data_IF_915309507074
#
_entry.id   IF_915309507074
#
_cell.length_a   1.000
_cell.length_b   1.000
_cell.length_c   1.000
_cell.angle_alpha   90.00
_cell.angle_beta   90.00
_cell.angle_gamma   90.00
#
_symmetry.space_group_name_H-M   'P 1'
#
loop_
_entity.id
_entity.type
_entity.pdbx_description
1 polymer ?
#
# COMPACT_ATOMS: atom_id res chain seq x y z
N UNK A 1 -32.18 43.35 -38.71
CA UNK A 1 -30.97 42.82 -37.40
C UNK A 1 -31.62 42.10 -36.62
N UNK A 2 -32.17 41.00 -37.00
CA UNK A 2 -32.89 40.03 -36.15
C UNK A 2 -32.52 38.64 -35.73
N UNK A 3 -31.70 38.50 -37.04
CA UNK A 3 -31.38 36.73 -37.20
C UNK A 3 -30.01 36.40 -36.54
N UNK A 4 -28.97 38.13 -36.49
CA UNK A 4 -27.51 37.48 -35.68
C UNK A 4 -27.43 37.32 -34.55
N UNK A 5 -28.84 38.20 -33.15
CA UNK A 5 -29.08 38.06 -32.34
C UNK A 5 -29.66 36.10 -31.94
N UNK A 6 -30.53 35.80 -32.88
CA UNK A 6 -30.84 34.06 -32.57
C UNK A 6 -30.01 32.92 -33.10
N UNK A 7 -28.92 33.38 -33.59
CA UNK A 7 -27.75 32.21 -33.86
C UNK A 7 -26.73 32.39 -32.89
N UNK A 8 -26.56 33.72 -32.46
CA UNK A 8 -25.41 33.38 -31.34
C UNK A 8 -26.09 32.70 -29.64
N UNK A 9 -27.26 32.73 -29.44
CA UNK A 9 -28.06 32.28 -28.69
C UNK A 9 -27.84 30.26 -28.96
N UNK A 10 -27.85 30.00 -30.18
CA UNK A 10 -27.95 28.65 -29.95
C UNK A 10 -26.66 28.14 -30.30
N UNK A 11 -25.84 28.79 -30.82
CA UNK A 11 -24.02 28.17 -30.69
C UNK A 11 -23.88 28.95 -29.11
N UNK A 12 -24.21 29.33 -28.19
CA UNK A 12 -23.83 29.34 -26.59
C UNK A 12 -24.35 28.49 -25.97
N UNK A 13 -25.86 27.71 -26.69
CA UNK A 13 -26.33 26.50 -25.52
C UNK A 13 -25.60 25.59 -25.95
N UNK A 14 -25.12 25.28 -27.22
CA UNK A 14 -24.51 23.77 -27.54
C UNK A 14 -22.85 23.94 -26.87
N UNK A 15 -22.28 24.79 -26.95
CA UNK A 15 -20.66 24.91 -26.48
C UNK A 15 -20.75 24.60 -24.46
N UNK A 16 -22.53 25.55 -23.87
CA UNK A 16 -22.07 25.02 -22.70
C UNK A 16 -21.95 23.51 -22.21
N UNK A 17 -23.37 22.93 -22.73
CA UNK A 17 -23.52 21.66 -22.83
C UNK A 17 -22.77 20.41 -23.26
N UNK A 18 -21.59 21.10 -23.54
CA UNK A 18 -20.44 20.11 -23.88
C UNK A 18 -18.97 19.44 -23.06
N UNK A 19 -19.14 20.49 -21.88
CA UNK A 19 -17.90 20.17 -20.99
C UNK A 19 -18.19 19.54 -19.69
N UNK A 20 -19.49 19.31 -19.56
CA UNK A 20 -19.69 18.55 -18.32
C UNK A 20 -19.14 16.67 -18.59
N UNK A 21 -17.87 16.41 -19.08
CA UNK A 21 -16.82 15.10 -18.72
C UNK A 21 -16.96 15.05 -17.22
N UNK A 22 -17.86 14.19 -17.27
CA UNK A 22 -17.83 13.48 -15.59
C UNK A 22 -16.44 12.78 -15.67
N UNK A 23 -15.71 13.48 -15.30
CA UNK A 23 -14.44 12.95 -14.39
C UNK A 23 -14.82 11.60 -13.35
N UNK A 24 -14.74 10.37 -13.83
CA UNK A 24 -15.14 9.63 -13.49
C UNK A 24 -13.70 8.89 -12.47
N UNK A 25 -14.08 9.24 -11.15
CA UNK A 25 -13.28 8.59 -10.44
C UNK A 25 -12.47 7.55 -10.19
N UNK A 26 -11.23 6.99 -11.02
CA UNK A 26 -10.61 5.94 -11.08
C UNK A 26 -9.87 5.30 -10.45
N UNK A 27 -10.85 4.35 -9.77
CA UNK A 27 -9.83 3.46 -8.53
C UNK A 27 -8.67 2.92 -9.08
N UNK A 28 -7.75 2.94 -8.02
CA UNK A 28 -6.31 2.51 -8.16
C UNK A 28 -6.49 0.81 -8.55
N UNK A 29 -5.84 0.03 -9.40
CA UNK A 29 -6.24 -1.12 -9.26
C UNK A 29 -4.26 -1.49 -9.17
N UNK A 30 -3.85 -3.20 -8.53
CA UNK A 30 -2.74 -3.31 -8.90
C UNK A 30 -2.01 -3.46 -7.44
N UNK A 31 -0.54 -3.74 -7.75
CA UNK A 31 -0.28 -4.12 -6.40
C UNK A 31 1.52 -3.70 -6.32
N UNK A 32 2.06 -3.60 -5.45
CA UNK A 32 3.30 -2.74 -5.48
C UNK A 32 4.51 -3.22 -4.07
N UNK A 33 5.30 -3.84 -5.15
CA UNK A 33 6.35 -4.61 -3.79
C UNK A 33 7.74 -4.16 -3.95
N UNK A 34 8.08 -4.14 -2.36
CA UNK A 34 9.24 -2.53 -2.26
C UNK A 34 10.48 -4.14 -1.54
N UNK A 35 11.52 -3.39 -2.16
CA UNK A 35 12.96 -4.31 -0.73
C UNK A 35 13.52 -3.25 -0.56
N UNK A 36 14.24 -3.35 0.99
CA UNK A 36 15.44 -2.49 1.53
C UNK A 36 16.14 -3.50 1.24
N UNK A 37 17.23 -2.87 0.47
CA UNK A 37 18.77 -3.64 0.19
C UNK A 37 19.47 -3.96 1.58
N UNK A 38 19.43 -2.31 2.44
CA UNK A 38 20.02 -2.50 3.74
C UNK A 38 19.16 -2.77 5.07
N UNK A 39 18.07 -3.57 4.83
CA UNK A 39 17.10 -4.51 5.62
C UNK A 39 16.34 -3.21 6.46
N UNK A 40 16.30 -2.98 8.22
CA UNK A 40 16.04 -2.24 8.73
C UNK A 40 16.42 -2.76 10.41
N UNK A 41 15.67 -2.45 11.49
CA UNK A 41 15.68 -2.64 12.67
C UNK A 41 14.58 -2.45 13.33
N UNK A 42 14.50 -3.54 14.41
CA UNK A 42 12.57 -3.64 14.97
C UNK A 42 13.75 -3.41 16.51
N UNK A 43 13.11 -3.02 17.32
CA UNK A 43 13.21 -2.74 19.03
C UNK A 43 11.49 -2.60 19.36
N UNK A 44 11.98 -3.41 20.50
CA UNK A 44 10.68 -3.34 22.08
C UNK A 44 11.04 -2.92 23.19
N UNK A 45 10.06 -1.38 23.40
CA UNK A 45 10.88 -1.10 24.41
C UNK A 45 9.19 -0.26 25.64
N UNK A 46 9.11 -0.99 26.67
CA UNK A 46 7.81 -0.23 27.55
C UNK A 46 6.47 -1.16 26.86
N UNK A 47 6.35 -2.14 26.16
CA UNK A 47 5.12 -3.10 25.29
C UNK A 47 5.21 -1.95 23.58
N UNK A 48 6.05 -1.09 23.44
CA UNK A 48 5.98 -0.42 22.19
C UNK A 48 7.00 -1.28 21.34
N UNK A 49 6.71 -1.23 19.89
CA UNK A 49 7.30 -2.01 19.17
C UNK A 49 7.81 -0.77 18.16
N UNK A 50 9.03 -0.65 17.64
CA UNK A 50 9.25 0.02 16.29
C UNK A 50 9.62 -0.73 15.66
N UNK A 51 9.27 -0.31 14.38
CA UNK A 51 10.25 -0.95 12.81
C UNK A 51 10.54 0.06 11.82
N UNK A 52 12.25 0.01 11.62
CA UNK A 52 12.74 1.49 11.26
C UNK A 52 13.21 0.45 9.86
N UNK A 53 12.81 1.41 8.86
CA UNK A 53 13.51 0.88 7.43
C UNK A 53 14.88 1.80 6.88
N UNK A 54 15.35 0.95 6.69
CA UNK A 54 16.02 1.94 6.40
C UNK A 54 16.85 1.88 4.78
N UNK A 55 17.11 3.35 5.08
CA UNK A 55 16.70 3.93 3.57
C UNK A 55 18.51 3.42 2.26
N UNK A 56 18.54 2.79 1.00
CA UNK A 56 17.02 3.13 0.51
C UNK A 56 16.00 2.08 -0.27
N UNK A 57 14.59 2.51 0.17
CA UNK A 57 13.99 1.32 -0.31
C UNK A 57 13.49 1.42 -1.27
N UNK A 58 13.44 0.53 -2.46
CA UNK A 58 13.50 0.22 -3.70
C UNK A 58 11.70 -0.49 -4.10
N UNK A 59 11.13 0.14 -5.02
CA UNK A 59 10.46 -0.85 -5.56
C UNK A 59 11.16 -2.02 -6.53
N UNK A 60 10.59 -2.87 -5.93
CA UNK A 60 11.14 -3.91 -6.44
C UNK A 60 10.05 -5.30 -7.67
N UNK A 61 8.68 -4.44 -7.62
CA UNK A 61 7.57 -5.39 -8.24
C UNK A 61 6.62 -4.60 -8.22
N UNK A 62 6.00 -4.09 -9.50
CA UNK A 62 4.88 -3.44 -9.83
C UNK A 62 3.63 -4.23 -10.70
N UNK A 63 2.18 -4.11 -10.40
CA UNK A 63 1.41 -4.54 -11.05
C UNK A 63 0.10 -3.34 -11.76
N UNK A 64 -0.55 -3.36 -12.79
CA UNK A 64 -1.63 -2.50 -12.59
C UNK A 64 -0.98 -1.20 -12.76
N UNK A 65 -1.63 -0.18 -11.93
CA UNK A 65 -1.51 1.28 -11.93
C UNK A 65 -0.43 2.06 -12.14
N UNK A 66 0.61 0.67 -11.02
CA UNK A 66 1.69 0.74 -10.42
C UNK A 66 2.71 0.30 -11.35
N UNK A 67 2.11 -0.26 -12.44
CA UNK A 67 3.27 -1.03 -13.42
C UNK A 67 4.30 0.26 -14.46
N UNK A 68 5.81 -0.71 -14.58
CA UNK A 68 6.91 0.59 -14.90
C UNK A 68 7.59 1.40 -14.06
N UNK A 69 7.33 1.43 -12.23
CA UNK A 69 7.44 1.97 -11.17
C UNK A 69 8.97 1.28 -10.32
N UNK A 70 8.97 0.31 -11.62
CA UNK A 70 10.34 -0.90 -10.63
C UNK A 70 11.62 0.18 -10.75
N UNK A 71 12.34 0.43 -9.49
CA UNK A 71 13.50 0.39 -9.53
C UNK A 71 13.32 2.22 -9.16
N UNK A 72 12.49 2.47 -8.84
CA UNK A 72 12.12 3.77 -8.22
C UNK A 72 12.00 3.72 -6.34
N UNK A 73 13.08 4.64 -5.99
CA UNK A 73 13.66 4.82 -4.81
C UNK A 73 11.99 5.53 -4.00
N UNK A 74 12.24 4.90 -2.78
CA UNK A 74 10.51 5.14 -2.20
C UNK A 74 11.03 5.48 -0.34
N UNK A 75 10.57 7.10 -0.18
CA UNK A 75 10.67 6.84 1.42
C UNK A 75 9.32 6.23 2.33
N UNK A 76 10.04 5.81 3.28
CA UNK A 76 9.08 5.02 3.89
C UNK A 76 9.51 5.26 5.77
N UNK A 77 8.38 5.51 6.51
CA UNK A 77 8.01 5.82 7.19
C UNK A 77 8.06 5.09 8.52
N UNK A 78 9.01 5.29 9.91
CA UNK A 78 9.19 3.91 10.73
C UNK A 78 7.01 3.64 11.41
N UNK A 79 7.14 2.81 11.49
CA UNK A 79 6.17 2.07 12.38
C UNK A 79 6.22 1.80 13.64
N UNK A 80 5.39 2.21 14.45
CA UNK A 80 5.28 1.95 15.65
C UNK A 80 4.15 1.49 16.69
N UNK A 81 4.06 0.41 17.40
CA UNK A 81 2.55 -0.06 17.65
C UNK A 81 2.92 -0.69 18.68
N UNK A 82 1.65 -0.96 19.54
CA UNK A 82 1.54 -1.70 21.18
C UNK A 82 1.28 -3.00 20.85
N UNK A 83 0.94 -4.35 21.40
CA UNK A 83 0.51 -5.37 21.71
C UNK A 83 0.90 -6.31 20.81
N UNK A 84 0.17 -7.21 20.19
CA UNK A 84 0.80 -8.31 19.28
C UNK A 84 -0.29 -9.02 19.05
N UNK A 85 -0.38 -9.30 17.75
CA UNK A 85 -1.16 -10.66 16.81
C UNK A 85 -2.35 -9.57 16.19
N UNK A 86 -3.89 -9.97 16.74
CA UNK A 86 -4.75 -9.51 16.13
C UNK A 86 -5.00 -8.15 17.16
N UNK A 87 -4.60 -7.74 18.03
CA UNK A 87 -4.45 -7.11 19.22
C UNK A 87 -3.57 -6.23 19.10
N UNK A 88 -2.91 -5.88 17.93
CA UNK A 88 -1.63 -4.52 17.90
C UNK A 88 -3.03 -3.83 17.54
N UNK A 89 -1.90 -2.45 17.96
CA UNK A 89 -2.55 -1.19 18.00
C UNK A 89 -1.44 -0.44 17.16
N UNK A 90 -1.80 0.34 16.45
CA UNK A 90 -0.92 1.26 15.82
C UNK A 90 -0.61 2.80 17.02
N UNK A 91 0.56 3.28 17.20
CA UNK A 91 0.55 4.47 18.52
C UNK A 91 0.03 5.38 17.45
N UNK A 92 0.24 5.86 16.51
CA UNK A 92 -0.35 7.22 15.47
C UNK A 92 -0.12 6.93 14.18
N UNK A 93 -1.11 7.54 13.11
CA UNK A 93 -1.37 6.66 11.75
C UNK A 93 0.10 7.17 11.41
N UNK A 94 0.14 6.40 10.10
CA UNK A 94 1.28 6.79 9.20
C UNK A 94 1.04 7.03 7.82
N UNK A 95 0.97 8.79 7.74
CA UNK A 95 0.51 9.63 6.58
C UNK A 95 1.73 10.37 5.95
N UNK A 96 2.46 10.11 5.18
CA UNK A 96 2.10 8.37 4.15
C UNK A 96 3.09 7.49 5.03
N UNK A 97 2.83 6.26 4.79
CA UNK A 97 3.36 5.30 5.63
C UNK A 97 4.61 4.97 4.58
N UNK A 98 4.18 5.46 2.74
CA UNK A 98 5.91 4.98 1.90
C UNK A 98 4.84 6.10 1.02
N UNK A 99 6.15 6.73 0.15
CA UNK A 99 5.96 7.54 -0.92
C UNK A 99 7.26 7.56 -2.24
N UNK A 100 6.66 7.95 -3.11
CA UNK A 100 7.72 7.75 -4.25
C UNK A 100 7.05 8.20 -5.45
N UNK A 101 7.80 8.79 -6.62
CA UNK A 101 7.57 9.30 -7.59
C UNK A 101 8.13 8.95 -9.01
N UNK A 102 7.56 8.20 -10.16
CA UNK A 102 7.68 7.78 -11.29
C UNK A 102 6.89 8.52 -12.46
N UNK A 103 7.08 8.56 -13.76
CA UNK A 103 6.91 8.89 -14.66
C UNK A 103 5.57 10.38 -14.42
N UNK A 104 6.31 11.51 -13.63
CA UNK A 104 5.48 12.59 -13.12
C UNK A 104 4.57 11.98 -12.29
N UNK A 105 4.24 11.17 -11.88
CA UNK A 105 2.91 10.65 -10.99
C UNK A 105 3.72 10.69 -9.38
N UNK A 106 2.85 10.90 -8.22
CA UNK A 106 3.13 10.79 -7.02
C UNK A 106 2.64 9.57 -6.86
N UNK A 107 2.79 8.62 -6.28
CA UNK A 107 2.43 7.45 -5.24
C UNK A 107 2.40 7.28 -3.80
N UNK A 108 1.92 6.80 -3.12
CA UNK A 108 1.32 6.89 -1.56
C UNK A 108 0.68 6.10 -1.15
N UNK A 109 0.80 5.81 0.34
CA UNK A 109 -0.02 5.09 1.01
C UNK A 109 -0.01 5.70 2.73
N UNK A 110 -0.98 5.74 2.92
CA UNK A 110 -1.64 5.75 4.35
C UNK A 110 -1.56 4.47 5.19
N UNK A 111 -1.09 4.13 6.01
CA UNK A 111 -1.16 3.62 6.80
C UNK A 111 -2.57 3.22 7.91
N UNK A 112 -3.58 3.52 8.21
CA UNK A 112 -4.45 3.89 9.67
C UNK A 112 -4.63 2.91 10.55
N UNK A 113 -4.65 1.24 10.34
CA UNK A 113 -5.36 0.51 11.08
C UNK A 113 -4.06 -0.50 11.13
N UNK A 114 -3.64 -1.65 11.67
CA UNK A 114 -3.69 -2.71 11.98
C UNK A 114 -4.24 -3.40 11.87
N UNK A 115 -4.44 -4.99 11.24
CA UNK A 115 -4.87 -6.05 11.10
C UNK A 115 -4.10 -6.82 12.31
N UNK A 116 -2.84 -7.03 12.05
CA UNK A 116 -1.92 -8.41 13.34
C UNK A 116 -0.70 -7.37 12.78
N UNK A 117 0.13 -7.22 14.28
CA UNK A 117 1.59 -7.12 14.16
C UNK A 117 1.83 -8.42 14.90
N UNK A 118 3.10 -8.86 14.85
CA UNK A 118 3.89 -9.54 15.58
C UNK A 118 4.95 -9.71 15.56
N UNK A 119 6.04 -9.39 16.86
CA UNK A 119 7.46 -8.76 17.01
C UNK A 119 8.15 -9.98 17.89
N UNK A 120 9.19 -10.80 17.22
CA UNK A 120 9.94 -11.59 18.08
C UNK A 120 11.49 -11.31 17.24
N UNK A 121 12.45 -10.98 18.58
CA UNK A 121 13.57 -11.02 18.76
C UNK A 121 14.08 -11.80 17.22
N UNK A 122 14.30 -11.08 16.16
CA UNK A 122 14.46 -11.93 14.81
C UNK A 122 14.02 -12.04 13.89
N UNK A 123 12.35 -11.75 13.81
CA UNK A 123 11.32 -12.02 13.10
C UNK A 123 10.58 -10.31 13.27
N UNK A 124 9.78 -10.48 12.54
CA UNK A 124 8.75 -9.26 12.52
C UNK A 124 7.75 -10.08 11.06
N UNK A 125 6.53 -9.39 11.69
CA UNK A 125 5.33 -9.66 10.69
C UNK A 125 4.14 -8.93 10.93
N UNK A 126 3.98 -7.77 10.05
CA UNK A 126 2.81 -6.44 9.73
C UNK A 126 1.80 -6.99 8.78
N UNK A 127 0.34 -6.43 9.18
CA UNK A 127 -0.38 -6.65 7.97
C UNK A 127 -1.35 -5.43 8.80
N UNK A 128 -1.80 -4.66 7.47
CA UNK A 128 -2.64 -3.26 7.92
C UNK A 128 -3.82 -2.93 6.85
N UNK A 129 -4.72 -1.59 7.23
CA UNK A 129 -5.07 -1.17 6.65
C UNK A 129 -5.54 0.24 6.39
N UNK A 130 -5.04 0.45 4.95
CA UNK A 130 -5.04 2.46 4.52
C UNK A 130 -5.57 2.89 3.27
N UNK A 131 -4.97 3.79 2.95
CA UNK A 131 -5.44 4.29 1.73
C UNK A 131 -4.24 4.55 0.61
N UNK A 132 -4.76 4.07 -0.02
CA UNK A 132 -3.85 4.13 -1.41
C UNK A 132 -3.94 5.15 -2.36
N UNK A 133 -2.54 6.38 -2.69
CA UNK A 133 -2.62 7.33 -3.94
C UNK A 133 -2.04 7.64 -4.69
N UNK A 134 -2.27 7.91 -5.90
CA UNK A 134 -1.67 7.68 -7.09
C UNK A 134 -2.29 8.96 -8.07
N UNK A 135 -1.09 10.28 -8.28
CA UNK A 135 -1.82 11.61 -8.83
C UNK A 135 -2.79 11.36 -10.01
N UNK A 136 -3.66 11.83 -9.61
CA UNK A 136 -4.89 11.25 -11.14
C UNK A 136 -6.23 10.64 -10.75
N UNK A 137 -5.66 9.73 -9.72
CA UNK A 137 -6.86 8.73 -9.20
C UNK A 137 -7.19 8.99 -8.03
N UNK A 138 -8.74 8.60 -7.68
CA UNK A 138 -9.40 8.30 -6.24
C UNK A 138 -8.52 7.34 -5.55
N UNK A 139 -8.73 8.07 -4.38
CA UNK A 139 -8.08 7.31 -3.15
C UNK A 139 -8.59 6.03 -2.97
N UNK A 140 -8.02 5.19 -2.96
CA UNK A 140 -8.49 3.85 -2.79
C UNK A 140 -8.31 2.82 -1.21
N UNK A 141 -9.02 2.38 -1.23
CA UNK A 141 -8.66 1.27 0.08
C UNK A 141 -7.60 0.42 0.04
N UNK A 142 -6.74 -0.18 0.62
CA UNK A 142 -5.81 -1.08 0.32
C UNK A 142 -5.50 -1.43 1.58
N UNK A 143 -4.35 -2.73 1.59
CA UNK A 143 -4.18 -3.62 2.29
C UNK A 143 -2.17 -3.65 2.24
N UNK A 144 -1.85 -3.27 3.40
CA UNK A 144 -0.51 -3.17 3.30
C UNK A 144 0.02 -4.29 4.25
N UNK A 145 1.07 -4.96 4.03
CA UNK A 145 1.87 -6.05 4.86
C UNK A 145 3.33 -5.85 4.62
N UNK A 146 4.31 -6.60 5.97
CA UNK A 146 5.45 -6.59 5.78
C UNK A 146 6.30 -7.30 6.81
N UNK A 147 7.14 -8.27 5.96
CA UNK A 147 7.49 -9.10 6.86
C UNK A 147 9.12 -9.00 6.86
N UNK A 148 10.05 -9.15 8.61
CA UNK A 148 10.93 -9.60 7.91
C UNK A 148 11.93 -10.45 9.02
N UNK A 149 13.06 -11.36 8.54
CA UNK A 149 13.80 -11.52 9.35
C UNK A 149 15.28 -11.14 9.44
N UNK A 150 15.65 -12.03 10.30
CA UNK A 150 17.32 -12.08 10.57
C UNK A 150 18.27 -10.62 11.30
N UNK A 151 19.05 -10.75 11.74
CA UNK A 151 20.15 -9.82 11.96
C UNK A 151 20.33 -8.86 10.89
N UNK A 152 19.46 -7.36 11.35
CA UNK A 152 19.37 -6.56 9.85
C UNK A 152 17.78 -6.66 9.42
N UNK A 153 17.51 -7.63 9.69
CA UNK A 153 15.56 -7.49 9.00
C UNK A 153 15.54 -7.45 7.82
N UNK A 154 15.71 -8.13 6.65
CA UNK A 154 15.61 -8.11 5.23
C UNK A 154 14.13 -8.45 5.69
N UNK A 155 13.36 -7.08 4.68
CA UNK A 155 11.81 -7.43 4.69
C UNK A 155 11.15 -7.41 3.18
N UNK A 156 10.32 -7.78 3.10
CA UNK A 156 9.27 -8.26 1.68
C UNK A 156 7.98 -6.97 2.22
N UNK A 157 7.92 -6.15 1.30
CA UNK A 157 6.76 -5.14 1.61
C UNK A 157 5.99 -5.80 0.59
N UNK A 158 4.59 -5.67 0.79
CA UNK A 158 3.31 -5.75 0.08
C UNK A 158 2.15 -5.25 -0.14
N UNK A 159 1.76 -4.07 -0.78
CA UNK A 159 0.90 -3.37 -0.79
C UNK A 159 -0.31 -4.04 -1.96
N UNK A 160 -1.41 -3.91 -1.96
CA UNK A 160 -2.85 -4.40 -3.30
C UNK A 160 -3.77 -3.85 -2.84
N UNK A 161 -3.80 -2.98 -3.35
CA UNK A 161 -5.20 -1.99 -3.56
C UNK A 161 -6.56 -3.20 -4.17
N UNK A 162 -7.74 -2.75 -3.38
CA UNK A 162 -9.15 -3.43 -3.59
C UNK A 162 -9.53 -2.84 -4.40
N UNK A 163 -10.13 -3.40 -5.18
CA UNK A 163 -11.29 -2.26 -5.97
C UNK A 163 -12.23 -2.29 -5.05
N UNK A 164 -12.97 -1.19 -5.22
CA UNK A 164 -14.45 -1.19 -4.20
C UNK A 164 -15.49 -1.94 -4.97
N UNK A 165 -16.08 -2.75 -4.57
CA UNK A 165 -17.55 -3.83 -5.52
C UNK A 165 -18.13 -2.60 -5.69
N UNK A 166 -18.42 -3.08 -7.31
CA UNK A 166 -19.84 -2.36 -7.80
C UNK A 166 -20.65 -2.72 -7.04
N UNK A 167 -21.63 -2.23 -6.58
CA UNK A 167 -22.55 -2.45 -5.64
C UNK A 167 -23.56 -3.68 -5.88
N UNK A 168 -23.22 -4.93 -5.01
CA UNK A 168 -23.60 -6.29 -5.38
C UNK A 168 -22.14 -7.41 -5.66
N UNK A 169 -21.26 -6.38 -5.40
CA UNK A 169 -20.22 -7.56 -5.57
C UNK A 169 -19.49 -7.95 -4.45
N UNK A 170 -19.42 -9.24 -4.27
CA UNK A 170 -18.67 -10.16 -2.95
C UNK A 170 -16.91 -9.29 -3.12
N UNK A 171 -16.62 -8.38 -2.10
CA UNK A 171 -14.82 -8.25 -2.28
C UNK A 171 -13.97 -9.58 -2.09
N UNK A 172 -13.27 -9.84 -2.99
CA UNK A 172 -12.52 -10.64 -3.32
C UNK A 172 -11.43 -10.58 -1.64
N UNK A 173 -11.65 -11.60 -1.00
CA UNK A 173 -10.26 -11.50 -0.36
C UNK A 173 -9.00 -11.51 -0.13
N UNK A 174 -8.57 -10.90 -0.91
CA UNK A 174 -7.28 -10.66 -1.74
C UNK A 174 -6.31 -10.81 -0.86
N UNK A 175 -6.37 -9.69 0.20
CA UNK A 175 -5.18 -9.51 1.26
C UNK A 175 -5.26 -10.66 2.45
N UNK A 176 -6.43 -11.21 2.66
CA UNK A 176 -6.39 -12.52 3.43
C UNK A 176 -5.40 -13.63 2.95
N UNK A 177 -6.16 -13.96 1.56
CA UNK A 177 -4.83 -14.99 0.73
C UNK A 177 -3.22 -14.86 0.72
N UNK A 178 -2.98 -13.41 0.21
CA UNK A 178 -1.54 -13.03 0.25
C UNK A 178 -0.87 -13.12 1.68
N UNK A 179 -1.36 -12.64 2.51
CA UNK A 179 -0.97 -12.78 3.93
C UNK A 179 -1.48 -14.65 4.58
N UNK A 180 -1.95 -14.97 3.98
CA UNK A 180 -1.88 -16.69 4.32
C UNK A 180 -0.62 -17.15 3.19
N UNK A 181 -0.77 -16.77 2.58
CA UNK A 181 0.48 -17.34 1.57
C UNK A 181 1.66 -16.76 2.17
N UNK A 182 1.89 -15.96 2.63
CA UNK A 182 3.44 -15.44 3.04
C UNK A 182 3.64 -16.12 4.80
N UNK A 183 2.48 -16.28 5.05
CA UNK A 183 2.55 -17.00 6.27
C UNK A 183 2.79 -18.46 6.12
N UNK A 184 2.32 -18.74 5.91
CA UNK A 184 2.74 -20.54 5.04
C UNK A 184 4.35 -20.30 4.35
N UNK A 185 4.61 -19.56 3.80
CA UNK A 185 5.93 -19.91 3.40
C UNK A 185 7.03 -19.59 4.21
N UNK A 186 6.74 -18.29 5.53
CA UNK A 186 7.35 -18.55 6.45
C UNK A 186 7.50 -19.63 7.50
N UNK A 187 6.02 -20.54 7.48
CA UNK A 187 5.55 -21.46 8.62
C UNK A 187 6.47 -22.73 7.78
N UNK A 188 6.60 -22.60 6.52
CA UNK A 188 7.68 -23.91 5.59
C UNK A 188 9.05 -23.60 5.81
N UNK A 189 9.51 -22.58 6.33
CA UNK A 189 11.06 -22.31 6.57
C UNK A 189 11.55 -22.31 7.64
N UNK A 190 10.67 -22.24 8.54
CA UNK A 190 10.80 -21.98 9.58
C UNK A 190 11.17 -24.01 10.40
N UNK A 191 10.14 -24.67 10.00
CA UNK A 191 10.14 -26.22 9.83
C UNK A 191 11.79 -26.86 9.05
N UNK A 192 11.69 -25.70 7.38
CA UNK A 192 13.20 -26.08 7.49
C UNK A 192 14.51 -26.02 7.85
N UNK A 193 14.39 -25.10 8.63
CA UNK A 193 15.53 -24.46 9.85
C UNK A 193 15.53 -25.72 10.93
N UNK A 194 14.50 -26.06 11.23
CA UNK A 194 14.39 -27.06 12.33
C UNK A 194 14.96 -28.35 12.36
N UNK A 195 14.63 -28.81 10.09
CA UNK A 195 15.38 -30.14 10.10
C UNK A 195 16.70 -30.20 9.65
N UNK A 196 17.22 -28.97 9.71
CA UNK A 196 18.59 -28.44 8.82
C UNK A 196 19.35 -28.52 10.21
N UNK A 197 19.18 -28.88 11.01
CA UNK A 197 19.86 -28.49 12.25
C UNK A 197 19.91 -30.14 13.51
N UNK A 198 19.26 -31.33 12.23
CA UNK A 198 19.12 -32.53 12.74
C UNK A 198 20.37 -33.59 12.13
#
# INVERSE_FOLDING_TARGET
MKLTKTILAVVAATVIGGLASTAQAVMIQGTVGFQAPNGGTASQSNGVTTIDFAPPVVVNFATGDYSGTEGSTAFFANISFSGSGTDATLLSNNTPQYSFTSGGKTFSFDLTKLISATFTPGTFSLSGLGVARITGFEDTRATFSVQGTGNGFRFTLLQASETAPAPGGQVPDGGSAIALLGIAIVGIEGLRRKFATA
#
